data_IF_225375272791
#
_entry.id   IF_225375272791
#
_cell.length_a   1.000
_cell.length_b   1.000
_cell.length_c   1.000
_cell.angle_alpha   90.00
_cell.angle_beta   90.00
_cell.angle_gamma   90.00
#
_symmetry.space_group_name_H-M   'P 1'
#
loop_
_entity.id
_entity.type
_entity.pdbx_description
1 polymer ?
#
# COMPACT_ATOMS: atom_id res chain seq x y z
N UNK A 1 3.72 9.75 11.55
CA UNK A 1 3.51 8.83 11.97
C UNK A 1 2.43 8.00 12.33
N UNK A 2 1.09 9.07 13.18
CA UNK A 2 -0.19 8.56 13.49
C UNK A 2 -0.63 8.05 12.08
N UNK A 3 -1.11 9.20 11.23
CA UNK A 3 -1.99 9.04 10.06
C UNK A 3 -1.69 7.88 9.24
N UNK A 4 -0.50 6.87 9.28
CA UNK A 4 -0.28 5.45 8.77
C UNK A 4 -0.23 4.86 9.31
N UNK A 5 -0.53 4.90 10.59
CA UNK A 5 -1.31 3.94 11.86
C UNK A 5 -2.38 3.69 11.47
N UNK A 6 -2.96 5.15 11.53
CA UNK A 6 -4.50 5.32 11.45
C UNK A 6 -5.01 4.49 9.97
N UNK A 7 -4.17 4.83 9.14
CA UNK A 7 -4.66 3.93 7.62
C UNK A 7 -4.63 2.75 7.71
N UNK A 8 -3.30 1.99 8.50
CA UNK A 8 -3.65 0.74 8.64
C UNK A 8 -4.63 -0.02 8.83
N UNK A 9 -5.59 0.23 9.82
CA UNK A 9 -6.75 0.29 10.24
C UNK A 9 -7.83 -0.11 9.16
N UNK A 10 -8.26 0.59 8.41
CA UNK A 10 -8.98 0.44 7.53
C UNK A 10 -8.99 -0.49 6.24
N UNK A 11 -7.30 -0.46 5.97
CA UNK A 11 -6.36 -1.11 5.06
C UNK A 11 -6.36 -2.25 5.31
N UNK A 12 -6.49 -2.90 6.73
CA UNK A 12 -6.22 -4.18 7.50
C UNK A 12 -7.55 -4.94 7.33
N UNK A 13 -8.84 -4.28 8.01
CA UNK A 13 -10.23 -4.42 7.85
C UNK A 13 -10.57 -4.79 6.36
N UNK A 14 -10.72 -4.71 4.96
CA UNK A 14 -10.62 -4.77 3.74
C UNK A 14 -9.62 -5.51 3.58
N UNK A 15 -8.48 -5.82 3.89
CA UNK A 15 -7.83 -7.23 3.12
C UNK A 15 -8.90 -8.46 4.37
N UNK A 16 -8.92 -7.85 5.26
CA UNK A 16 -9.20 -9.75 5.53
C UNK A 16 -10.37 -9.64 5.15
N UNK A 17 -11.54 -8.95 4.70
CA UNK A 17 -12.68 -9.06 4.16
C UNK A 17 -12.38 -9.49 2.43
N UNK A 18 -11.60 -9.18 1.65
CA UNK A 18 -10.88 -9.26 0.76
C UNK A 18 -10.74 -11.34 0.81
N UNK A 19 -9.83 -11.32 1.74
CA UNK A 19 -9.07 -12.74 2.49
C UNK A 19 -10.29 -13.69 2.18
N UNK A 20 -11.31 -13.32 2.79
CA UNK A 20 -12.44 -14.35 2.82
C UNK A 20 -13.17 -14.20 1.51
N UNK A 21 -13.41 -13.39 0.52
CA UNK A 21 -14.25 -13.80 -0.55
C UNK A 21 -13.11 -14.25 -1.55
N UNK A 22 -12.13 -13.80 -1.49
CA UNK A 22 -11.24 -14.22 -2.80
C UNK A 22 -10.61 -16.05 -2.35
N UNK A 23 -10.57 -16.69 -3.73
CA UNK A 23 -9.98 -17.41 -4.15
C UNK A 23 -8.12 -18.24 -4.04
N UNK A 24 -8.26 -19.19 -3.52
CA UNK A 24 -6.98 -19.75 -2.95
C UNK A 24 -5.59 -18.82 -3.98
N UNK A 25 -5.72 -18.83 -5.38
CA UNK A 25 -5.03 -17.96 -6.12
C UNK A 25 -6.01 -16.99 -6.77
N UNK A 26 -4.88 -15.84 -6.43
CA UNK A 26 -5.59 -14.72 -7.02
C UNK A 26 -4.22 -14.13 -8.03
N UNK A 27 -4.69 -12.96 -9.14
CA UNK A 27 -3.73 -12.28 -10.21
C UNK A 27 -2.33 -11.30 -8.86
N UNK A 28 -1.49 -11.43 -8.98
CA UNK A 28 -0.72 -10.91 -7.94
C UNK A 28 0.24 -9.87 -8.46
N UNK A 29 0.35 -9.32 -10.25
CA UNK A 29 0.92 -8.82 -10.69
C UNK A 29 0.26 -8.80 -12.33
N UNK A 30 -0.14 -7.04 -12.43
CA UNK A 30 -0.61 -7.02 -14.05
C UNK A 30 0.54 -6.19 -15.33
N UNK A 31 0.51 -7.28 -16.05
CA UNK A 31 1.01 -6.72 -17.64
C UNK A 31 0.85 -5.15 -17.62
N UNK A 32 1.57 -4.41 -18.82
CA UNK A 32 1.19 -3.17 -19.45
C UNK A 32 -0.67 -3.08 -19.70
N UNK A 33 -0.87 -4.60 -20.39
CA UNK A 33 -2.15 -4.30 -20.80
C UNK A 33 -3.11 -4.48 -19.52
N UNK A 34 -3.01 -4.35 -18.54
CA UNK A 34 -4.06 -5.01 -17.16
C UNK A 34 -4.08 -6.54 -17.36
N UNK A 35 -3.43 -7.33 -18.12
CA UNK A 35 -3.73 -8.41 -18.12
C UNK A 35 -2.72 -9.39 -17.06
N UNK A 36 -3.48 -10.32 -15.69
CA UNK A 36 -2.45 -10.99 -15.48
C UNK A 36 -1.37 -11.51 -15.74
N UNK A 37 -0.22 -10.88 -15.21
CA UNK A 37 1.44 -11.53 -15.62
C UNK A 37 1.77 -12.81 -14.71
N UNK A 38 1.23 -12.74 -13.14
CA UNK A 38 1.61 -13.46 -12.03
C UNK A 38 0.64 -13.78 -11.14
N UNK A 39 0.71 -15.44 -10.96
CA UNK A 39 -0.38 -15.18 -9.99
C UNK A 39 0.39 -15.99 -8.59
N UNK A 40 -0.62 -15.69 -7.57
CA UNK A 40 0.04 -15.62 -6.33
C UNK A 40 -0.96 -16.03 -5.08
N UNK A 41 -1.11 -16.66 -3.55
CA UNK A 41 -1.31 -16.88 -2.71
C UNK A 41 -2.59 -15.78 -2.70
N UNK A 42 -3.90 -15.85 -2.00
CA UNK A 42 -4.63 -15.12 -1.72
C UNK A 42 -3.85 -14.02 -0.51
N UNK A 43 -3.12 -14.51 0.32
CA UNK A 43 -2.50 -13.98 1.40
C UNK A 43 -1.78 -13.23 0.84
N UNK A 44 -1.16 -12.78 0.09
CA UNK A 44 -0.59 -11.77 -0.69
C UNK A 44 -1.31 -10.25 -0.78
N UNK A 45 -2.24 -10.39 -0.26
CA UNK A 45 -3.22 -8.82 0.01
C UNK A 45 -2.65 -8.22 0.99
N UNK A 46 -2.32 -8.99 2.11
CA UNK A 46 -1.67 -8.28 3.03
C UNK A 46 -0.54 -7.76 3.28
N UNK A 47 -0.05 -7.85 2.10
CA UNK A 47 1.60 -6.70 2.10
C UNK A 47 1.02 -5.24 2.44
N UNK A 48 -0.23 -5.37 1.44
CA UNK A 48 -0.60 -3.55 1.49
C UNK A 48 -0.38 -2.91 3.48
N UNK A 49 -1.64 -3.82 4.17
CA UNK A 49 -1.63 -3.02 5.50
C UNK A 49 -0.17 -3.55 6.13
N UNK A 50 0.77 -4.46 5.73
CA UNK A 50 2.15 -4.57 6.53
C UNK A 50 3.29 -3.17 5.70
N UNK A 51 3.19 -2.74 4.29
CA UNK A 51 3.42 -1.67 4.12
C UNK A 51 3.12 -0.40 5.06
N UNK A 52 2.00 -0.39 5.37
CA UNK A 52 1.89 0.60 5.98
C UNK A 52 2.15 0.64 7.38
N UNK A 53 2.26 -0.48 7.92
CA UNK A 53 2.14 -0.59 9.27
C UNK A 53 4.53 -0.60 9.42
N UNK A 54 5.23 -0.67 8.31
CA UNK A 54 6.85 -0.52 8.60
C UNK A 54 6.83 0.75 8.27
N UNK A 55 6.36 1.27 7.15
CA UNK A 55 6.80 2.31 6.39
C UNK A 55 7.40 3.47 7.48
N UNK A 56 6.24 3.84 8.30
CA UNK A 56 6.69 5.04 9.50
C UNK A 56 7.91 4.35 10.17
N UNK A 57 8.30 3.50 10.56
CA UNK A 57 9.26 3.27 11.39
C UNK A 57 10.33 3.36 10.87
N UNK A 58 10.63 3.04 9.62
CA UNK A 58 11.97 3.73 8.82
C UNK A 58 11.55 4.96 8.84
N UNK A 59 10.71 5.91 8.18
CA UNK A 59 10.80 7.34 8.50
C UNK A 59 11.19 7.95 9.68
N UNK A 60 11.06 7.53 10.95
CA UNK A 60 11.15 7.58 12.26
C UNK A 60 12.57 7.91 12.86
N UNK A 61 13.78 6.86 11.86
CA UNK A 61 14.62 7.11 12.66
C UNK A 61 15.70 8.32 12.18
N UNK A 62 15.26 9.65 11.26
CA UNK A 62 16.61 10.29 10.93
C UNK A 62 16.91 11.68 11.48
N UNK A 63 17.55 11.38 12.39
CA UNK A 63 18.26 12.44 13.35
C UNK A 63 18.27 13.98 12.81
N UNK A 64 17.61 14.80 13.35
CA UNK A 64 18.56 15.96 14.34
C UNK A 64 19.70 16.23 13.15
N UNK A 65 19.84 17.48 12.54
CA UNK A 65 20.99 18.57 12.41
C UNK A 65 20.25 19.25 10.77
N UNK A 66 20.30 20.45 11.49
CA UNK A 66 20.01 21.59 10.58
C UNK A 66 18.88 22.18 10.24
N UNK A 67 17.88 22.48 10.96
CA UNK A 67 16.35 22.84 11.03
C UNK A 67 16.00 23.60 10.04
N UNK A 68 16.50 24.33 9.37
CA UNK A 68 16.15 24.85 7.52
C UNK A 68 16.01 23.70 6.65
N UNK A 69 17.19 22.67 6.68
CA UNK A 69 17.58 22.22 5.98
C UNK A 69 16.48 20.86 6.00
N UNK A 70 16.41 21.18 7.00
CA UNK A 70 14.97 19.52 7.66
C UNK A 70 13.86 20.13 7.33
N UNK A 71 13.24 21.28 7.23
CA UNK A 71 11.69 21.59 6.86
C UNK A 71 11.17 21.00 5.36
N UNK A 72 12.32 21.91 4.41
CA UNK A 72 11.65 21.38 3.15
C UNK A 72 12.18 20.15 2.63
N UNK A 73 13.20 19.28 3.27
CA UNK A 73 13.42 17.54 2.84
C UNK A 73 12.42 16.64 4.16
N UNK A 74 11.66 17.34 4.82
CA UNK A 74 10.74 16.52 5.85
C UNK A 74 9.03 17.11 4.57
N UNK A 75 8.97 17.81 4.29
CA UNK A 75 7.94 18.30 3.62
C UNK A 75 7.87 17.49 2.02
N UNK A 76 8.83 17.10 1.03
CA UNK A 76 9.25 16.45 0.17
C UNK A 76 9.08 15.03 0.08
N UNK A 77 9.33 14.55 1.79
CA UNK A 77 9.48 13.21 1.97
C UNK A 77 8.09 12.77 2.39
N UNK A 78 7.33 13.58 3.18
CA UNK A 78 5.68 13.60 3.04
C UNK A 78 5.04 13.50 2.11
N UNK A 79 5.21 14.28 1.45
CA UNK A 79 4.77 14.41 -0.01
C UNK A 79 4.71 13.09 -1.18
N UNK A 80 5.91 12.49 -0.99
CA UNK A 80 6.93 11.84 -2.03
C UNK A 80 5.76 10.48 -1.30
N UNK A 81 5.74 10.52 0.23
CA UNK A 81 5.13 9.56 0.63
C UNK A 81 3.49 9.52 0.22
N UNK A 82 3.12 10.66 0.35
CA UNK A 82 1.54 10.57 0.32
C UNK A 82 1.12 10.34 -1.34
N UNK A 83 1.67 10.56 -2.20
CA UNK A 83 1.75 10.20 -3.78
C UNK A 83 2.13 8.75 -4.07
N UNK A 84 2.99 8.04 -2.93
CA UNK A 84 3.36 6.30 -3.24
C UNK A 84 1.96 5.55 -2.14
N UNK A 85 1.27 6.51 -1.39
CA UNK A 85 -0.07 6.17 -1.04
C UNK A 85 -0.80 6.06 -1.77
N UNK A 86 -1.17 7.18 -2.23
CA UNK A 86 -2.32 7.22 -3.25
C UNK A 86 -2.44 6.29 -4.37
N UNK A 87 -0.78 5.94 -4.84
CA UNK A 87 -0.91 4.88 -5.80
C UNK A 87 -0.94 3.60 -5.33
N UNK A 88 -0.93 3.23 -4.58
CA UNK A 88 -0.82 1.91 -3.69
C UNK A 88 -2.29 1.53 -3.61
N UNK A 89 -3.25 2.66 -2.88
CA UNK A 89 -4.75 2.65 -2.81
C UNK A 89 -5.40 2.84 -4.12
N UNK A 90 -4.89 3.50 -5.32
CA UNK A 90 -4.86 2.94 -6.42
C UNK A 90 -5.24 1.49 -7.39
N UNK A 91 -3.58 1.26 -6.70
CA UNK A 91 -3.02 0.05 -7.15
C UNK A 91 -4.67 -1.00 -6.59
N UNK A 92 -4.58 -1.00 -5.33
CA UNK A 92 -5.82 -1.92 -4.35
C UNK A 92 -6.95 -1.88 -5.24
N UNK A 93 -7.59 -0.66 -5.50
CA UNK A 93 -8.96 -0.34 -5.89
C UNK A 93 -8.86 -1.71 -7.67
N UNK A 94 -7.60 -0.94 -8.23
CA UNK A 94 -7.24 -1.75 -9.49
C UNK A 94 -7.36 -3.10 -9.67
N UNK A 95 -6.53 -3.52 -8.40
CA UNK A 95 -6.70 -5.42 -8.56
C UNK A 95 -8.31 -5.82 -7.94
N UNK A 96 -8.98 -5.15 -7.17
CA UNK A 96 -10.33 -5.39 -7.44
C UNK A 96 -11.43 -5.17 -8.48
N UNK A 97 -11.33 -4.40 -8.90
CA UNK A 97 -12.14 -3.89 -10.02
C UNK A 97 -11.86 -4.60 -11.33
N UNK A 98 -10.33 -4.86 -11.39
CA UNK A 98 -10.18 -6.18 -12.96
C UNK A 98 -10.26 -7.55 -11.61
N UNK A 99 -10.57 -7.93 -11.10
CA UNK A 99 -10.70 -9.38 -10.16
C UNK A 99 -12.40 -9.35 -10.84
N UNK A 100 -13.40 -8.51 -10.27
CA UNK A 100 -14.93 -8.80 -10.40
C UNK A 100 -15.36 -8.59 -11.76
N UNK A 101 -14.66 -7.85 -12.47
CA UNK A 101 -14.77 -8.09 -13.95
C UNK A 101 -14.33 -9.44 -13.99
N UNK A 102 -14.19 -10.24 -13.81
CA UNK A 102 -13.34 -11.52 -14.62
C UNK A 102 -14.04 -12.48 -13.99
N UNK A 103 -14.84 -12.32 -12.92
CA UNK A 103 -16.16 -12.96 -12.52
C UNK A 103 -17.60 -12.60 -13.44
#
# INVERSE_FOLDING_TARGET
MIFFLLLSIPFTAFSIYLYLNLPNIIPVQFGLRFEPSNWGNKATIFIFPLIFLILPTFMSRKSISSQEKLLTRSASAEIITIVILTFLLIMMIGVYYLYFRML
#
